data_IF_985358703545
#
_entry.id   IF_985358703545
#
_cell.length_a   1.000
_cell.length_b   1.000
_cell.length_c   1.000
_cell.angle_alpha   90.00
_cell.angle_beta   90.00
_cell.angle_gamma   90.00
#
_symmetry.space_group_name_H-M   'P 1'
#
loop_
_entity.id
_entity.type
_entity.pdbx_description
1 polymer ?
#
# COMPACT_ATOMS: atom_id res chain seq x y z
N UNK A 1 16.50 15.64 10.82
CA UNK A 1 16.02 14.48 12.05
C UNK A 1 14.91 13.58 11.61
N UNK A 2 14.90 12.96 10.37
CA UNK A 2 13.65 11.97 10.63
C UNK A 2 13.89 10.58 9.97
N UNK A 3 14.45 9.43 10.68
CA UNK A 3 13.64 8.51 10.58
C UNK A 3 13.28 7.73 9.14
N UNK A 4 14.27 6.95 8.62
CA UNK A 4 13.98 5.70 7.94
C UNK A 4 13.43 5.58 6.45
N UNK A 5 14.04 6.70 5.30
CA UNK A 5 14.15 5.61 4.09
C UNK A 5 14.87 4.48 4.05
N UNK A 6 14.02 3.57 4.94
CA UNK A 6 14.22 2.06 4.42
C UNK A 6 13.79 1.61 3.12
N UNK A 7 14.38 0.74 2.51
CA UNK A 7 14.44 0.63 0.74
C UNK A 7 12.88 1.01 0.52
N UNK A 8 12.59 1.96 -0.51
CA UNK A 8 11.44 1.80 -0.85
C UNK A 8 11.15 1.11 -1.59
N UNK A 9 10.24 0.06 -1.48
CA UNK A 9 9.76 -0.85 -3.00
C UNK A 9 9.65 -0.17 -4.41
N UNK A 10 10.56 -0.78 -5.12
CA UNK A 10 10.66 0.22 -6.54
C UNK A 10 9.91 -1.16 -6.96
N UNK A 11 9.17 -0.30 -8.12
CA UNK A 11 8.42 -0.79 -9.19
C UNK A 11 9.05 -0.89 -10.84
N UNK A 12 9.92 -2.20 -10.60
CA UNK A 12 10.97 -2.18 -11.80
C UNK A 12 10.88 -2.85 -12.86
N UNK A 13 10.00 -4.02 -12.53
CA UNK A 13 9.20 -5.54 -12.69
C UNK A 13 8.38 -5.95 -12.63
N UNK A 14 7.18 -6.65 -13.38
CA UNK A 14 6.25 -7.15 -12.69
C UNK A 14 6.43 -8.03 -11.49
N UNK A 15 7.57 -8.77 -10.79
CA UNK A 15 7.79 -9.78 -10.09
C UNK A 15 7.80 -8.52 -8.93
N UNK A 16 8.20 -7.07 -8.65
CA UNK A 16 8.24 -6.12 -7.72
C UNK A 16 6.80 -5.34 -7.63
N UNK A 17 5.51 -6.18 -8.30
CA UNK A 17 3.93 -5.53 -8.56
C UNK A 17 3.97 -5.37 -6.75
N UNK A 18 3.59 -6.79 -6.48
CA UNK A 18 3.45 -6.93 -5.57
C UNK A 18 4.13 -6.64 -3.96
N UNK A 19 4.93 -5.93 -3.83
CA UNK A 19 5.86 -5.85 -2.68
C UNK A 19 5.53 -4.02 -2.97
N UNK A 20 5.46 -3.45 -4.12
CA UNK A 20 5.50 -2.64 -4.34
C UNK A 20 3.98 -1.70 -3.97
N UNK A 21 2.29 -2.41 -4.54
CA UNK A 21 1.19 -2.10 -4.22
C UNK A 21 1.35 -2.04 -2.86
N UNK A 22 1.56 -3.60 -1.86
CA UNK A 22 1.55 -3.22 -0.20
C UNK A 22 2.22 -2.12 0.05
N UNK A 23 3.08 -1.56 -0.34
CA UNK A 23 3.93 -0.42 0.58
C UNK A 23 3.36 0.84 -0.11
N UNK A 24 2.54 1.00 -1.05
CA UNK A 24 1.37 2.15 -1.64
C UNK A 24 0.50 1.75 -0.63
N UNK A 25 -0.35 0.61 -0.43
CA UNK A 25 -1.34 0.84 0.40
C UNK A 25 -1.00 1.02 1.85
N UNK A 26 0.12 0.48 2.71
CA UNK A 26 0.57 0.81 3.89
C UNK A 26 0.63 2.39 3.82
N UNK A 27 1.17 3.31 2.83
CA UNK A 27 1.39 4.34 3.33
C UNK A 27 0.02 5.41 2.87
N UNK A 28 -1.16 4.87 2.10
CA UNK A 28 -2.36 5.49 2.33
C UNK A 28 -3.55 5.07 3.75
N UNK A 29 -3.20 3.39 4.66
CA UNK A 29 -3.92 3.29 5.10
C UNK A 29 -2.98 4.51 6.51
N UNK A 30 -1.85 4.32 6.24
CA UNK A 30 -0.92 5.28 7.34
C UNK A 30 -1.54 6.52 7.39
N UNK A 31 -1.97 6.99 6.31
CA UNK A 31 -2.50 8.95 5.93
C UNK A 31 -3.62 8.80 6.00
N UNK A 32 -4.53 7.81 6.14
CA UNK A 32 -6.29 7.42 6.46
C UNK A 32 -6.57 8.20 4.85
N UNK A 33 -5.82 7.63 3.95
CA UNK A 33 -6.30 8.18 2.81
C UNK A 33 -6.55 7.10 1.68
N UNK A 34 -6.70 6.02 1.87
CA UNK A 34 -6.84 4.95 1.30
C UNK A 34 -8.18 4.75 0.30
N UNK A 35 -9.29 4.96 0.55
CA UNK A 35 -10.69 5.06 0.19
C UNK A 35 -10.83 6.64 -0.91
N UNK A 36 -9.76 7.20 -1.34
CA UNK A 36 -9.52 8.02 -2.28
C UNK A 36 -8.35 7.36 -3.07
N UNK A 37 -7.53 6.45 -2.83
CA UNK A 37 -6.48 5.74 -3.62
C UNK A 37 -7.11 4.44 -4.63
N UNK A 38 -7.83 4.05 -3.64
CA UNK A 38 -8.34 2.40 -3.67
C UNK A 38 -8.86 2.80 -5.13
N UNK A 39 -7.93 1.38 -5.83
CA UNK A 39 -8.32 1.00 -7.55
C UNK A 39 -9.92 0.10 -7.65
N UNK A 40 -10.40 -0.68 -6.66
CA UNK A 40 -11.37 -1.41 -6.22
C UNK A 40 -12.67 -0.27 -6.49
N UNK A 41 -12.26 0.93 -5.17
CA UNK A 41 -13.43 1.87 -4.48
C UNK A 41 -14.41 2.66 -5.50
N UNK A 42 -15.29 3.06 -5.00
CA UNK A 42 -16.31 4.11 -5.66
C UNK A 42 -15.91 5.04 -5.53
N UNK A 43 -15.72 5.80 -4.41
CA UNK A 43 -15.33 7.23 -4.28
C UNK A 43 -14.27 8.20 -4.77
N UNK A 44 -14.73 9.08 -5.62
CA UNK A 44 -14.06 10.32 -6.09
C UNK A 44 -13.61 10.80 -5.32
N UNK A 45 -12.36 11.73 -5.23
CA UNK A 45 -11.82 12.65 -3.65
C UNK A 45 -12.88 14.06 -4.16
N UNK A 46 -13.67 14.12 -3.92
CA UNK A 46 -14.64 15.30 -3.30
C UNK A 46 -14.36 16.06 -2.56
N UNK A 47 -13.25 16.64 -2.94
CA UNK A 47 -12.31 17.80 -2.01
C UNK A 47 -13.37 18.90 -2.45
N UNK A 48 -14.61 19.19 -1.79
CA UNK A 48 -15.26 20.62 -1.80
C UNK A 48 -15.11 21.33 -0.93
N UNK A 49 -14.69 22.10 -0.84
CA UNK A 49 -14.93 23.53 0.52
C UNK A 49 -15.03 24.50 -0.67
N UNK A 50 -16.29 24.41 -0.92
CA UNK A 50 -17.16 25.75 -1.91
C UNK A 50 -17.28 27.36 -1.17
N UNK A 51 -16.03 28.05 -1.57
CA UNK A 51 -15.57 29.33 -1.14
C UNK A 51 -17.39 30.20 -0.76
N UNK A 52 -17.43 30.65 0.20
CA UNK A 52 -18.66 31.37 1.09
C UNK A 52 -18.45 32.74 -0.15
N UNK A 53 -19.83 33.43 -0.89
CA UNK A 53 -19.86 34.85 -1.07
C UNK A 53 -19.42 35.67 -0.07
N UNK A 54 -18.73 36.84 0.19
CA UNK A 54 -18.24 37.93 0.12
C UNK A 54 -18.87 39.09 1.39
N UNK A 55 -20.11 38.44 1.18
CA UNK A 55 -21.08 38.92 1.76
C UNK A 55 -21.46 38.43 3.50
N UNK A 56 -20.88 36.91 3.30
CA UNK A 56 -21.44 35.56 4.09
C UNK A 56 -20.73 36.33 5.50
N UNK A 57 -22.13 35.46 6.62
CA UNK A 57 -21.31 35.92 8.02
C UNK A 57 -20.05 35.52 8.30
N UNK A 58 -19.57 36.42 9.65
CA UNK A 58 -18.32 35.81 10.49
C UNK A 58 -18.32 34.66 10.36
N UNK A 59 -19.25 33.72 11.37
CA UNK A 59 -19.33 32.50 11.68
C UNK A 59 -19.54 31.17 10.19
N UNK A 60 -20.00 31.93 9.00
CA UNK A 60 -19.57 30.72 7.83
C UNK A 60 -18.21 31.39 7.35
N UNK A 61 -17.60 32.40 6.85
CA UNK A 61 -16.45 32.83 7.07
C UNK A 61 -15.47 31.67 7.92
N UNK A 62 -15.48 31.84 9.34
CA UNK A 62 -14.85 30.88 10.11
C UNK A 62 -15.05 29.31 9.48
N UNK A 63 -16.46 28.66 9.35
CA UNK A 63 -16.60 27.79 9.18
C UNK A 63 -15.96 27.54 8.04
N UNK A 64 -16.14 28.24 6.88
CA UNK A 64 -15.31 27.78 6.08
C UNK A 64 -13.34 27.68 5.94
N UNK A 65 -12.75 28.57 6.78
CA UNK A 65 -11.30 28.47 6.91
C UNK A 65 -11.33 26.90 7.62
N UNK A 66 -12.05 26.53 8.65
CA UNK A 66 -11.92 25.60 9.06
C UNK A 66 -11.65 24.07 8.06
N UNK A 67 -13.17 24.18 7.60
CA UNK A 67 -12.72 23.10 6.62
C UNK A 67 -11.95 23.20 5.64
N UNK A 68 -11.65 24.64 5.07
CA UNK A 68 -10.54 24.41 4.15
C UNK A 68 -9.09 24.02 4.74
N UNK A 69 -8.92 24.50 5.83
CA UNK A 69 -7.69 23.72 6.55
C UNK A 69 -8.00 21.65 6.53
N UNK A 70 -8.86 21.75 7.20
CA UNK A 70 -9.06 19.99 6.75
C UNK A 70 -8.83 19.57 5.47
N UNK A 71 -9.38 20.29 4.35
CA UNK A 71 -8.80 20.16 2.80
C UNK A 71 -7.89 19.77 2.58
N UNK A 72 -6.66 21.11 3.06
CA UNK A 72 -5.63 20.91 2.75
C UNK A 72 -4.49 20.16 3.12
N UNK A 73 -5.21 19.64 4.59
CA UNK A 73 -4.09 18.66 5.31
C UNK A 73 -4.39 17.30 4.58
N UNK A 74 -5.80 16.97 4.38
CA UNK A 74 -6.21 15.78 3.46
C UNK A 74 -5.15 15.11 2.13
N UNK A 75 -5.42 16.79 1.39
CA UNK A 75 -4.75 16.74 0.32
C UNK A 75 -3.18 16.87 -0.21
N UNK A 76 -2.77 17.43 1.13
CA UNK A 76 -1.08 17.68 1.40
C UNK A 76 -1.01 15.64 1.72
N UNK A 77 -1.51 14.50 1.91
CA UNK A 77 -1.57 13.56 2.49
C UNK A 77 -1.80 12.80 1.41
N UNK A 78 -2.75 13.08 0.89
CA UNK A 78 -3.02 12.26 -0.49
C UNK A 78 -2.10 12.48 -1.70
N UNK A 79 -1.64 13.98 -2.44
CA UNK A 79 -0.57 14.00 -2.99
C UNK A 79 0.86 13.24 -2.30
N UNK A 80 1.23 13.41 -1.28
CA UNK A 80 2.41 12.39 -0.69
C UNK A 80 2.11 11.01 -1.64
N UNK A 81 1.16 10.01 -1.75
CA UNK A 81 1.06 8.80 -2.09
C UNK A 81 0.86 9.25 -3.36
N UNK A 82 0.64 10.00 -4.13
CA UNK A 82 0.83 10.02 -5.45
C UNK A 82 2.35 10.65 -6.35
N UNK A 83 3.11 11.44 -5.32
CA UNK A 83 4.28 11.87 -5.61
C UNK A 83 5.11 10.28 -4.95
N UNK A 84 4.99 9.63 -4.33
CA UNK A 84 5.49 8.17 -3.69
C UNK A 84 5.50 7.13 -5.08
N UNK A 85 4.47 6.94 -5.81
CA UNK A 85 4.27 6.18 -6.90
C UNK A 85 4.98 6.83 -8.05
N UNK A 86 4.67 8.37 -8.51
CA UNK A 86 5.99 8.97 -9.51
C UNK A 86 7.09 8.76 -8.95
N UNK A 87 7.77 8.70 -7.93
CA UNK A 87 9.23 8.36 -7.51
C UNK A 87 9.26 6.36 -7.81
N UNK A 88 8.69 5.92 -7.26
CA UNK A 88 9.06 4.34 -7.18
C UNK A 88 8.30 3.88 -8.12
N UNK A 89 8.37 4.25 -9.48
CA UNK A 89 7.68 3.58 -10.78
C UNK A 89 8.45 3.68 -11.64
N UNK A 90 9.49 2.46 -12.36
CA UNK A 90 10.84 3.27 -13.07
C UNK A 90 9.66 3.93 -14.27
N UNK A 91 10.76 4.39 -15.26
CA UNK A 91 10.33 5.30 -16.44
C UNK A 91 9.37 4.75 -17.22
N UNK A 92 9.96 3.33 -17.73
CA UNK A 92 9.39 2.49 -18.71
C UNK A 92 7.95 2.02 -18.59
N UNK A 93 7.35 2.11 -16.95
CA UNK A 93 6.21 1.77 -16.75
C UNK A 93 5.45 3.23 -16.42
N UNK A 94 6.14 4.15 -16.56
CA UNK A 94 5.57 5.87 -16.35
C UNK A 94 4.59 6.12 -17.83
N UNK A 95 4.66 5.48 -18.47
CA UNK A 95 4.31 5.63 -19.76
C UNK A 95 2.61 5.19 -20.02
N UNK A 96 2.38 4.15 -18.89
CA UNK A 96 1.42 3.78 -18.98
C UNK A 96 -0.29 4.49 -17.92
N UNK A 97 1.13 5.72 -17.32
CA UNK A 97 -0.33 6.41 -16.49
C UNK A 97 0.35 7.31 -17.28
N UNK A 98 0.88 7.94 -18.64
CA UNK A 98 0.92 9.28 -19.14
C UNK A 98 -0.28 10.28 -19.29
N UNK A 99 -0.61 11.48 -18.39
CA UNK A 99 -1.76 12.44 -18.57
C UNK A 99 -2.59 12.02 -17.24
N UNK A 100 -2.33 11.10 -16.23
CA UNK A 100 -3.14 10.59 -15.55
C UNK A 100 -2.74 10.98 -14.33
N UNK A 101 -3.36 12.18 -13.51
CA UNK A 101 -3.15 12.63 -12.50
C UNK A 101 -2.88 12.84 -10.77
N UNK A 102 -4.60 12.27 -11.24
CA UNK A 102 -5.05 11.14 -9.78
C UNK A 102 -4.54 9.93 -9.59
N UNK A 103 -4.55 9.23 -8.22
CA UNK A 103 -3.80 8.16 -7.53
C UNK A 103 -4.44 6.41 -8.19
N UNK A 104 -5.65 6.96 -8.09
CA UNK A 104 -6.82 6.25 -8.43
C UNK A 104 -6.10 5.56 -9.98
N UNK A 105 -6.59 6.71 -10.96
CA UNK A 105 -6.51 6.55 -12.31
C UNK A 105 -5.06 5.55 -12.56
N UNK A 106 -3.84 5.96 -12.09
CA UNK A 106 -2.26 6.23 -12.10
C UNK A 106 -2.45 4.52 -11.46
N UNK A 107 -2.81 3.77 -10.30
CA UNK A 107 -3.27 2.85 -10.13
C UNK A 107 -3.81 1.41 -10.95
N UNK A 108 -4.65 2.10 -11.38
CA UNK A 108 -5.56 1.46 -12.25
C UNK A 108 -4.74 0.47 -13.87
N UNK A 109 -4.89 2.02 -14.53
CA UNK A 109 -3.37 1.98 -15.69
C UNK A 109 -2.02 1.31 -15.24
N UNK A 110 -1.74 1.23 -14.25
CA UNK A 110 -0.42 0.48 -13.68
C UNK A 110 -1.00 -0.97 -13.77
N UNK A 111 -2.00 -0.94 -13.06
CA UNK A 111 -2.65 -2.74 -12.78
C UNK A 111 -2.73 -3.41 -14.06
N UNK A 112 -3.27 -3.02 -14.79
CA UNK A 112 -3.57 -3.62 -16.10
C UNK A 112 -2.84 -3.94 -16.74
N UNK A 113 -1.66 -2.78 -16.84
CA UNK A 113 -0.57 -3.61 -17.60
C UNK A 113 0.72 -4.14 -17.24
N UNK A 114 0.49 -3.83 -16.36
CA UNK A 114 2.05 -4.55 -14.97
C UNK A 114 1.44 -5.51 -14.07
N UNK A 115 0.53 -5.94 -13.53
CA UNK A 115 -0.30 -6.87 -12.63
C UNK A 115 -0.08 -8.15 -12.90
N UNK A 116 0.77 -9.09 -12.07
CA UNK A 116 0.94 -10.84 -12.81
C UNK A 116 -0.09 -11.09 -12.97
N UNK A 117 -0.09 -12.00 -13.90
CA UNK A 117 -1.74 -12.54 -14.03
C UNK A 117 -2.06 -13.53 -13.35
N UNK A 118 -3.30 -13.98 -12.72
CA UNK A 118 -3.64 -14.54 -11.49
C UNK A 118 -3.29 -16.22 -11.81
N UNK A 119 -2.58 -17.14 -12.85
CA UNK A 119 -1.33 -17.88 -12.78
C UNK A 119 0.23 -17.61 -12.28
N UNK A 120 0.56 -16.59 -12.26
CA UNK A 120 1.86 -15.70 -12.12
C UNK A 120 1.55 -15.78 -10.73
N UNK A 121 0.54 -15.12 -10.03
CA UNK A 121 0.40 -14.57 -9.10
C UNK A 121 0.51 -15.71 -7.84
N UNK A 122 -0.14 -16.73 -8.15
CA UNK A 122 -0.51 -18.27 -7.82
C UNK A 122 1.07 -18.79 -7.58
N UNK A 123 1.71 -18.80 -8.78
CA UNK A 123 2.81 -19.32 -8.76
C UNK A 123 4.30 -18.53 -7.89
N UNK A 124 3.94 -17.30 -7.85
CA UNK A 124 4.62 -16.21 -7.25
C UNK A 124 5.00 -16.34 -5.46
N UNK A 125 3.59 -16.65 -5.34
CA UNK A 125 3.29 -16.72 -3.90
C UNK A 125 3.91 -18.25 -3.27
N UNK A 126 3.69 -19.16 -4.33
CA UNK A 126 4.32 -20.25 -4.00
C UNK A 126 5.45 -20.98 -3.80
N UNK A 127 6.70 -20.20 -4.78
CA UNK A 127 7.92 -19.66 -5.12
C UNK A 127 7.97 -18.96 -3.67
N UNK A 128 7.71 -17.77 -3.49
CA UNK A 128 8.59 -17.23 -2.09
C UNK A 128 8.10 -18.19 -0.68
N UNK A 129 6.54 -18.55 -0.93
CA UNK A 129 6.52 -19.58 0.47
C UNK A 129 8.01 -20.57 0.66
N UNK A 130 7.92 -21.59 -0.36
CA UNK A 130 8.67 -22.18 -0.46
C UNK A 130 9.98 -21.94 -0.35
N UNK A 131 10.66 -20.56 -0.62
CA UNK A 131 12.15 -19.97 -0.33
C UNK A 131 11.87 -19.55 1.01
N UNK A 132 10.84 -18.71 1.93
CA UNK A 132 11.20 -18.65 3.38
C UNK A 132 10.57 -19.75 4.11
N UNK A 133 10.26 -21.14 3.54
CA UNK A 133 10.06 -22.31 4.64
C UNK A 133 11.84 -23.26 4.95
N UNK A 134 12.48 -22.52 3.57
CA UNK A 134 14.25 -22.87 3.55
C UNK A 134 15.10 -22.15 4.82
N UNK A 135 14.39 -20.51 5.01
CA UNK A 135 15.15 -20.30 6.43
C UNK A 135 15.66 -19.06 5.85
N UNK A 136 16.21 -18.09 6.74
CA UNK A 136 17.12 -17.05 6.30
C UNK A 136 18.07 -16.95 5.20
N UNK A 137 18.32 -18.21 5.08
CA UNK A 137 20.07 -18.37 4.37
C UNK A 137 21.12 -17.42 4.64
N UNK A 138 21.95 -15.90 3.69
CA UNK A 138 22.78 -15.87 3.64
C UNK A 138 22.11 -13.91 3.56
N UNK A 139 20.58 -14.08 4.08
CA UNK A 139 20.09 -12.81 4.58
C UNK A 139 19.35 -12.92 6.36
N UNK A 140 19.41 -11.74 6.66
CA UNK A 140 19.77 -11.09 8.14
C UNK A 140 18.80 -11.89 8.75
N UNK A 141 17.94 -12.20 9.78
CA UNK A 141 16.69 -13.10 10.43
C UNK A 141 15.92 -11.79 10.54
N UNK A 142 15.94 -10.39 10.59
CA UNK A 142 15.05 -9.80 10.66
C UNK A 142 14.32 -9.41 9.46
N UNK A 143 15.43 -9.20 8.71
CA UNK A 143 15.05 -9.48 6.84
C UNK A 143 13.70 -10.30 6.40
N UNK A 144 14.78 -11.53 7.20
CA UNK A 144 13.37 -12.89 6.47
C UNK A 144 12.22 -12.92 7.20
N UNK A 145 12.41 -12.52 8.58
CA UNK A 145 11.23 -12.40 9.19
C UNK A 145 10.36 -11.32 8.36
N UNK A 146 10.48 -10.15 8.13
CA UNK A 146 10.21 -8.77 7.64
C UNK A 146 8.97 -9.59 6.38
N UNK A 147 9.23 -11.10 5.22
CA UNK A 147 9.04 -11.15 4.32
C UNK A 147 8.03 -11.99 4.60
N UNK A 148 7.28 -12.39 6.21
CA UNK A 148 6.33 -13.49 6.39
C UNK A 148 4.82 -12.63 6.43
N UNK A 149 4.82 -11.50 6.79
CA UNK A 149 3.38 -10.62 6.64
C UNK A 149 3.60 -10.29 4.98
N UNK A 150 4.16 -9.67 4.38
CA UNK A 150 3.79 -9.44 3.04
C UNK A 150 3.20 -10.64 2.16
N UNK A 151 4.17 -11.86 2.25
CA UNK A 151 3.37 -13.18 1.60
C UNK A 151 1.90 -13.20 1.75
N UNK A 152 1.79 -13.01 3.41
CA UNK A 152 0.36 -13.38 3.61
C UNK A 152 -0.65 -12.01 3.10
N UNK A 153 -0.55 -10.96 3.48
CA UNK A 153 -0.80 -10.25 2.09
C UNK A 153 -1.16 -10.53 0.98
N UNK A 154 -0.04 -10.94 0.57
CA UNK A 154 -0.54 -11.44 -0.62
C UNK A 154 -1.04 -12.35 -0.99
N UNK A 155 -1.26 -13.47 -0.18
CA UNK A 155 -2.05 -15.05 -0.50
C UNK A 155 -3.28 -14.83 -0.19
N UNK A 156 -4.01 -13.03 0.54
CA UNK A 156 -5.09 -12.64 1.11
C UNK A 156 -5.57 -12.05 -0.08
N UNK A 157 -5.00 -11.14 -1.10
CA UNK A 157 -5.05 -10.28 -1.59
C UNK A 157 -5.41 -11.12 -3.31
N UNK A 158 -4.73 -11.96 -3.21
CA UNK A 158 -5.45 -12.96 -4.64
C UNK A 158 -5.89 -13.81 -4.13
N UNK A 159 -6.81 -14.23 -2.76
CA UNK A 159 -7.84 -14.98 -2.80
C UNK A 159 -7.22 -16.44 -3.37
N UNK A 160 -6.14 -16.83 -2.93
CA UNK A 160 -5.79 -18.12 -2.83
C UNK A 160 -6.37 -18.94 -1.83
N UNK A 161 -7.79 -19.20 -2.33
CA UNK A 161 -8.18 -20.20 -0.81
C UNK A 161 -7.33 -21.06 -1.06
N UNK A 162 -6.88 -22.23 0.29
CA UNK A 162 -6.55 -23.16 0.64
C UNK A 162 -5.20 -23.50 0.18
N UNK A 163 -3.78 -22.93 -0.64
CA UNK A 163 -3.15 -22.80 -0.86
C UNK A 163 -1.68 -22.57 0.35
N UNK A 164 -2.33 -21.91 1.12
CA UNK A 164 -1.36 -21.80 2.71
C UNK A 164 -2.20 -22.09 4.12
N UNK A 165 -3.25 -22.94 3.71
CA UNK A 165 -3.87 -23.53 4.49
C UNK A 165 -3.12 -25.43 4.71
N UNK A 166 -1.97 -24.72 5.14
CA UNK A 166 -1.59 -26.40 5.36
C UNK A 166 -1.27 -25.27 6.85
N UNK A 167 -1.61 -26.75 7.74
CA UNK A 167 -2.00 -26.49 8.93
C UNK A 167 -0.47 -25.77 9.88
N UNK A 168 0.71 -25.81 9.14
CA UNK A 168 2.11 -25.60 9.59
C UNK A 168 2.20 -24.43 9.27
N UNK A 169 1.42 -23.74 8.41
CA UNK A 169 1.77 -22.02 8.49
C UNK A 169 1.15 -21.19 9.40
N UNK A 170 0.11 -21.49 9.27
CA UNK A 170 -1.14 -20.91 10.72
C UNK A 170 -0.29 -21.15 11.68
N UNK A 171 0.34 -22.69 12.44
CA UNK A 171 1.25 -22.68 13.27
C UNK A 171 2.50 -22.10 13.52
N UNK A 172 3.17 -21.94 12.41
CA UNK A 172 4.35 -20.85 12.50
C UNK A 172 3.85 -19.62 12.55
N UNK A 173 2.93 -18.63 12.04
CA UNK A 173 2.08 -17.87 12.20
C UNK A 173 2.17 -17.39 13.58
N UNK A 174 1.66 -18.07 14.43
CA UNK A 174 1.44 -18.51 15.86
C UNK A 174 2.61 -18.13 16.57
N UNK A 175 3.83 -19.16 16.07
CA UNK A 175 5.20 -19.28 16.82
C UNK A 175 5.96 -17.86 16.55
N UNK A 176 5.84 -16.85 15.26
CA UNK A 176 5.80 -15.60 15.04
C UNK A 176 5.60 -14.27 15.44
N UNK A 177 4.35 -14.61 15.85
CA UNK A 177 3.29 -13.66 16.53
C UNK A 177 3.66 -13.74 18.31
N UNK A 178 4.18 -15.51 18.87
CA UNK A 178 4.69 -15.27 20.01
C UNK A 178 6.10 -14.62 20.44
N UNK A 179 6.53 -15.12 19.51
CA UNK A 179 8.23 -14.08 19.67
C UNK A 179 8.13 -12.87 19.24
N UNK A 180 6.98 -12.41 18.52
CA UNK A 180 7.25 -10.70 18.18
C UNK A 180 6.29 -9.86 19.12
N UNK A 181 5.55 -10.56 19.46
CA UNK A 181 4.66 -10.04 21.14
C UNK A 181 5.42 -10.59 21.88
N UNK A 182 5.99 -9.78 22.49
CA UNK A 182 7.08 -10.29 23.98
C UNK A 182 6.36 -10.64 25.10
N UNK A 183 5.90 -11.62 25.77
CA UNK A 183 5.63 -12.23 26.83
C UNK A 183 4.52 -10.98 27.98
N UNK A 184 3.22 -11.05 28.00
CA UNK A 184 2.90 -10.81 29.37
C UNK A 184 3.52 -10.96 30.55
N UNK A 185 4.43 -10.07 30.88
CA UNK A 185 4.59 -10.56 32.62
C UNK A 185 4.07 -10.70 33.00
N UNK A 186 3.28 -12.05 33.73
CA UNK A 186 2.82 -12.83 35.04
C UNK A 186 2.93 -11.58 36.00
#
# INVERSE_FOLDING_TARGET
MSIKDHNLAMLNAREDWTNWINSIEDLAVRNDVWNYCDPEGIENPVFTATKPSDSASKDTIQKYHSLQAIYESEKKKYDKVSDRIDLTVCQEFKQHYLGIHDVRGKLIALADSIQPTAKDQKQNVRIEFESLKKGPGSTSLDKWLSRWPALVSNAKRYKIENSVSNSQVTRKMEVVTYLTVGFPTL
#
